data_IF_146596462099
#
_entry.id   IF_146596462099
#
_cell.length_a   1.000
_cell.length_b   1.000
_cell.length_c   1.000
_cell.angle_alpha   90.00
_cell.angle_beta   90.00
_cell.angle_gamma   90.00
#
_symmetry.space_group_name_H-M   'P 1'
#
loop_
_entity.id
_entity.type
_entity.pdbx_description
1 polymer ?
#
# COMPACT_ATOMS: atom_id res chain seq x y z
N UNK A 1 36.34 -135.22 -48.33
CA UNK A 1 35.27 -134.46 -46.91
C UNK A 1 34.68 -135.26 -46.01
N UNK A 2 35.03 -135.59 -45.45
CA UNK A 2 34.24 -136.40 -44.45
C UNK A 2 32.59 -136.17 -44.20
N UNK A 3 31.84 -136.63 -44.42
CA UNK A 3 30.35 -136.79 -44.14
C UNK A 3 29.57 -135.46 -42.60
N UNK A 4 30.64 -135.80 -41.77
CA UNK A 4 30.28 -135.85 -40.57
C UNK A 4 30.97 -134.13 -40.03
N UNK A 5 32.33 -133.78 -40.89
CA UNK A 5 32.80 -132.56 -40.86
C UNK A 5 31.86 -131.50 -41.47
N UNK A 6 31.36 -131.76 -42.79
CA UNK A 6 29.99 -131.21 -43.23
C UNK A 6 29.20 -130.75 -42.17
N UNK A 7 28.68 -131.68 -41.90
CA UNK A 7 27.64 -131.63 -40.59
C UNK A 7 27.81 -130.86 -39.46
N UNK A 8 29.06 -131.06 -38.84
CA UNK A 8 29.47 -129.82 -38.12
C UNK A 8 29.44 -128.35 -38.24
N UNK A 9 29.71 -128.10 -39.50
CA UNK A 9 30.14 -127.14 -40.57
C UNK A 9 28.56 -126.58 -40.50
N UNK A 10 27.71 -127.59 -40.67
CA UNK A 10 26.11 -126.82 -41.14
C UNK A 10 25.72 -126.33 -39.61
N UNK A 11 26.15 -127.10 -38.83
CA UNK A 11 25.31 -127.08 -37.31
C UNK A 11 25.90 -125.60 -37.05
N UNK A 12 27.08 -125.28 -37.10
CA UNK A 12 27.83 -124.34 -36.28
C UNK A 12 27.35 -122.56 -37.35
N UNK A 13 27.45 -123.07 -38.57
CA UNK A 13 26.22 -121.87 -39.43
C UNK A 13 25.23 -121.90 -39.11
N UNK A 14 24.37 -122.54 -38.80
CA UNK A 14 22.81 -122.29 -38.96
C UNK A 14 22.87 -121.91 -37.54
N UNK A 15 23.67 -122.38 -36.31
CA UNK A 15 23.62 -121.46 -34.44
C UNK A 15 24.21 -119.73 -34.84
N UNK A 16 24.88 -119.58 -36.15
CA UNK A 16 25.33 -118.27 -36.25
C UNK A 16 24.43 -117.67 -37.01
N UNK A 17 23.66 -118.19 -37.64
CA UNK A 17 22.80 -117.60 -38.67
C UNK A 17 21.45 -116.86 -37.88
N UNK A 18 21.13 -118.14 -36.77
CA UNK A 18 20.16 -117.93 -35.95
C UNK A 18 20.55 -117.06 -34.49
N UNK A 19 21.80 -116.42 -34.45
CA UNK A 19 22.09 -115.88 -33.65
C UNK A 19 22.13 -114.64 -34.15
N UNK A 20 22.80 -114.08 -35.25
CA UNK A 20 22.81 -113.26 -36.51
C UNK A 20 21.22 -112.50 -36.79
N UNK A 21 20.20 -113.57 -36.67
CA UNK A 21 18.09 -113.42 -36.98
C UNK A 21 18.03 -112.66 -35.57
N UNK A 22 18.31 -112.90 -34.53
CA UNK A 22 18.06 -112.40 -33.30
C UNK A 22 18.59 -111.26 -33.05
N UNK A 23 19.98 -110.69 -33.51
CA UNK A 23 20.33 -109.55 -33.10
C UNK A 23 19.43 -108.54 -34.22
N UNK A 24 19.56 -108.99 -35.31
CA UNK A 24 18.73 -107.94 -36.38
C UNK A 24 17.05 -107.81 -35.68
N UNK A 25 16.74 -108.94 -35.03
CA UNK A 25 15.59 -108.43 -34.52
C UNK A 25 15.61 -107.91 -33.27
N UNK A 26 16.27 -108.01 -32.52
CA UNK A 26 16.07 -107.06 -31.40
C UNK A 26 16.60 -105.51 -31.65
N UNK A 27 17.54 -105.38 -32.45
CA UNK A 27 17.79 -103.57 -33.49
C UNK A 27 16.58 -103.75 -34.38
N UNK A 28 15.79 -104.17 -35.04
CA UNK A 28 14.48 -103.73 -35.44
C UNK A 28 13.47 -103.40 -34.30
N UNK A 29 13.35 -103.95 -33.48
CA UNK A 29 12.58 -103.52 -31.87
C UNK A 29 12.80 -102.36 -31.66
N UNK A 30 14.11 -102.23 -31.57
CA UNK A 30 14.93 -100.87 -30.36
C UNK A 30 14.82 -99.99 -31.54
N UNK A 31 15.11 -99.59 -33.05
CA UNK A 31 14.84 -99.13 -33.83
C UNK A 31 13.51 -98.44 -33.80
N UNK A 32 12.47 -99.42 -34.06
CA UNK A 32 10.91 -99.05 -34.04
C UNK A 32 10.57 -98.39 -32.57
N UNK A 33 11.00 -98.77 -31.74
CA UNK A 33 10.99 -98.36 -30.35
C UNK A 33 11.41 -96.65 -30.15
N UNK A 34 12.65 -96.79 -30.75
CA UNK A 34 13.19 -94.86 -31.38
C UNK A 34 12.19 -94.05 -32.43
N UNK A 35 12.16 -95.02 -32.86
CA UNK A 35 10.79 -93.89 -33.92
C UNK A 35 9.75 -93.89 -33.44
N UNK A 36 8.80 -94.33 -32.17
CA UNK A 36 7.63 -94.46 -31.48
C UNK A 36 8.18 -93.01 -30.59
N UNK A 37 9.23 -93.26 -29.78
CA UNK A 37 10.23 -92.03 -28.65
C UNK A 37 9.89 -90.87 -29.42
N UNK A 38 10.81 -90.70 -30.80
CA UNK A 38 10.99 -89.55 -31.94
C UNK A 38 9.84 -89.04 -32.26
N UNK A 39 8.73 -89.72 -32.72
CA UNK A 39 7.12 -89.16 -32.95
C UNK A 39 6.26 -88.67 -31.88
N UNK A 40 6.21 -89.38 -30.53
CA UNK A 40 5.78 -88.70 -29.33
C UNK A 40 6.74 -87.07 -28.86
N UNK A 41 7.79 -87.09 -29.06
CA UNK A 41 8.28 -85.55 -28.74
C UNK A 41 8.34 -84.82 -29.89
N UNK A 42 7.90 -85.07 -31.22
CA UNK A 42 7.52 -84.06 -32.55
C UNK A 42 6.29 -83.57 -32.09
N UNK A 43 5.14 -84.56 -31.44
CA UNK A 43 4.27 -84.13 -30.92
C UNK A 43 4.07 -83.23 -30.11
N UNK A 44 4.72 -83.11 -28.72
CA UNK A 44 4.50 -82.55 -27.51
C UNK A 44 5.37 -81.35 -27.93
N UNK A 45 6.44 -81.50 -28.80
CA UNK A 45 6.85 -79.94 -29.54
C UNK A 45 6.14 -79.11 -30.18
N UNK A 46 5.13 -79.86 -30.95
CA UNK A 46 4.44 -79.14 -31.96
C UNK A 46 3.26 -78.91 -30.35
N UNK A 47 2.72 -79.68 -29.55
CA UNK A 47 1.88 -78.45 -28.68
C UNK A 47 2.38 -77.38 -27.71
N UNK A 48 3.61 -78.01 -27.59
CA UNK A 48 4.22 -76.73 -26.69
C UNK A 48 4.83 -74.97 -27.59
N UNK A 49 5.28 -75.11 -28.68
CA UNK A 49 5.26 -74.57 -29.55
C UNK A 49 3.60 -73.46 -29.93
N UNK A 50 2.79 -74.48 -30.21
CA UNK A 50 1.25 -73.72 -30.01
C UNK A 50 1.00 -73.25 -28.81
N UNK A 51 1.05 -73.57 -27.94
CA UNK A 51 0.74 -72.76 -26.43
C UNK A 51 1.98 -71.82 -26.30
N UNK A 52 3.24 -72.05 -26.55
CA UNK A 52 3.91 -70.53 -26.39
C UNK A 52 3.74 -69.76 -27.40
N UNK A 53 3.36 -69.53 -28.46
CA UNK A 53 2.49 -68.75 -29.84
C UNK A 53 1.31 -67.91 -29.14
N UNK A 54 0.11 -69.01 -28.85
CA UNK A 54 -0.75 -68.24 -27.88
C UNK A 54 -0.39 -67.23 -26.89
N UNK A 55 0.69 -67.77 -25.89
CA UNK A 55 0.94 -66.82 -24.50
C UNK A 55 1.72 -65.79 -25.23
N UNK A 56 2.50 -65.72 -26.43
CA UNK A 56 3.38 -64.27 -27.02
C UNK A 56 2.01 -63.28 -27.41
N UNK A 57 1.18 -64.12 -28.39
CA UNK A 57 0.27 -63.56 -29.05
C UNK A 57 -0.74 -62.52 -27.46
N UNK A 58 -0.94 -62.83 -25.94
CA UNK A 58 -1.95 -62.73 -25.25
C UNK A 58 -1.03 -61.45 -24.70
N UNK A 59 0.39 -62.01 -24.10
CA UNK A 59 1.78 -60.95 -23.60
C UNK A 59 1.08 -59.41 -24.93
N UNK A 60 1.07 -59.75 -25.89
CA UNK A 60 1.56 -58.63 -26.75
C UNK A 60 0.29 -57.65 -26.56
N UNK A 61 -0.82 -58.57 -26.60
CA UNK A 61 -2.28 -57.95 -26.33
C UNK A 61 -2.36 -57.09 -24.58
N UNK A 62 -1.85 -57.70 -23.49
CA UNK A 62 -1.58 -57.16 -22.82
C UNK A 62 -0.96 -55.75 -22.28
N UNK A 63 0.32 -55.88 -23.05
CA UNK A 63 1.34 -54.60 -23.52
C UNK A 63 0.70 -53.67 -24.17
N UNK A 64 0.58 -53.92 -25.13
CA UNK A 64 -0.89 -53.17 -25.40
C UNK A 64 -1.76 -51.96 -25.08
N UNK A 65 -2.65 -53.01 -24.31
CA UNK A 65 -3.48 -52.28 -23.20
C UNK A 65 -2.64 -51.67 -21.88
N UNK A 66 -1.60 -51.72 -21.61
CA UNK A 66 -0.68 -50.85 -20.71
C UNK A 66 -0.38 -49.99 -20.94
N UNK A 67 -0.13 -49.51 -22.45
CA UNK A 67 0.51 -48.47 -23.66
C UNK A 67 -1.28 -47.13 -23.56
N UNK A 68 -2.33 -48.01 -23.77
CA UNK A 68 -3.36 -47.08 -24.29
C UNK A 68 -4.03 -46.46 -22.51
N UNK A 69 -3.72 -47.61 -21.93
CA UNK A 69 -4.10 -47.00 -20.05
C UNK A 69 -3.50 -46.09 -19.89
N UNK A 70 -2.13 -46.01 -20.29
CA UNK A 70 -1.28 -44.95 -19.70
C UNK A 70 -1.74 -44.00 -20.38
N UNK A 71 -2.04 -44.00 -21.90
CA UNK A 71 -2.13 -42.99 -22.61
C UNK A 71 -3.29 -42.36 -22.08
N UNK A 72 -3.96 -42.95 -21.49
CA UNK A 72 -5.73 -42.36 -20.93
C UNK A 72 -4.89 -42.06 -19.75
N UNK A 73 -4.22 -42.03 -18.61
CA UNK A 73 -3.87 -42.00 -17.67
C UNK A 73 -3.21 -40.58 -17.45
N UNK A 74 -2.40 -40.11 -18.58
CA UNK A 74 -1.59 -38.86 -18.84
C UNK A 74 -2.72 -38.25 -19.35
N UNK A 75 -3.85 -38.07 -20.32
CA UNK A 75 -4.91 -37.30 -20.56
C UNK A 75 -5.55 -37.15 -19.27
N UNK A 76 -6.05 -38.00 -18.68
CA UNK A 76 -7.05 -37.58 -17.44
C UNK A 76 -6.10 -36.47 -16.64
N UNK A 77 -5.03 -37.06 -16.22
CA UNK A 77 -4.09 -35.73 -15.39
C UNK A 77 -4.07 -34.98 -16.11
N UNK A 78 -3.87 -34.10 -17.33
CA UNK A 78 -3.70 -32.84 -18.01
C UNK A 78 -5.21 -32.75 -17.89
N UNK A 79 -6.29 -32.73 -17.93
CA UNK A 79 -7.42 -32.44 -17.95
C UNK A 79 -7.84 -31.70 -16.00
N UNK A 80 -7.50 -33.12 -15.48
CA UNK A 80 -7.98 -32.97 -13.95
C UNK A 80 -6.86 -31.43 -13.94
N UNK A 81 -5.69 -31.04 -14.01
CA UNK A 81 -4.93 -29.88 -14.10
C UNK A 81 -5.29 -28.78 -14.83
N UNK A 82 -5.54 -28.72 -15.37
CA UNK A 82 -6.72 -27.89 -16.24
C UNK A 82 -8.29 -27.35 -15.94
N UNK A 83 -8.63 -28.63 -15.12
CA UNK A 83 -9.84 -28.01 -14.27
C UNK A 83 -9.83 -27.56 -12.96
N UNK A 84 -8.57 -27.79 -12.28
CA UNK A 84 -7.99 -27.27 -11.57
C UNK A 84 -7.81 -25.54 -11.48
N UNK A 85 -7.00 -25.51 -12.86
CA UNK A 85 -6.35 -23.94 -13.19
C UNK A 85 -7.99 -23.42 -13.24
N UNK A 86 -8.64 -23.51 -14.00
CA UNK A 86 -10.59 -23.41 -14.37
C UNK A 86 -10.78 -23.25 -12.90
N UNK A 87 -11.08 -23.86 -11.48
CA UNK A 87 -11.32 -24.25 -10.32
C UNK A 87 -11.22 -22.78 -9.53
N UNK A 88 -9.73 -22.25 -9.79
CA UNK A 88 -8.78 -21.78 -9.46
C UNK A 88 -9.18 -20.18 -9.74
N UNK A 89 -9.40 -19.90 -11.12
CA UNK A 89 -9.29 -18.96 -11.85
C UNK A 89 -11.17 -18.13 -11.71
N UNK A 90 -11.93 -19.21 -11.27
CA UNK A 90 -13.48 -18.96 -10.82
C UNK A 90 -13.64 -18.43 -9.63
N UNK A 91 -12.28 -18.89 -8.67
CA UNK A 91 -12.25 -18.83 -7.11
C UNK A 91 -12.31 -17.06 -7.12
N UNK A 92 -10.90 -17.24 -7.89
CA UNK A 92 -10.62 -15.22 -8.44
C UNK A 92 -11.66 -14.34 -8.05
N UNK A 93 -12.07 -14.71 -9.46
CA UNK A 93 -13.03 -13.91 -10.04
C UNK A 93 -14.30 -13.94 -8.82
N UNK A 94 -15.27 -14.74 -8.43
CA UNK A 94 -15.71 -14.66 -7.38
C UNK A 94 -15.58 -13.80 -5.68
N UNK A 95 -14.16 -14.07 -5.74
CA UNK A 95 -13.82 -13.44 -4.63
C UNK A 95 -13.82 -12.08 -5.13
N UNK A 96 -12.91 -11.23 -6.07
CA UNK A 96 -13.40 -9.96 -6.44
C UNK A 96 -14.87 -9.51 -6.58
N UNK A 97 -15.73 -10.01 -7.60
CA UNK A 97 -16.96 -10.08 -7.42
C UNK A 97 -17.90 -9.54 -5.88
N UNK A 98 -17.36 -10.68 -4.83
CA UNK A 98 -17.69 -10.42 -3.47
C UNK A 98 -17.41 -8.84 -2.92
N UNK A 99 -16.18 -8.52 -3.24
CA UNK A 99 -15.38 -7.50 -2.57
C UNK A 99 -16.10 -6.60 -3.31
N UNK A 100 -16.38 -6.31 -4.64
CA UNK A 100 -17.27 -5.10 -5.46
C UNK A 100 -18.56 -4.81 -4.79
N UNK A 101 -19.50 -5.77 -4.53
CA UNK A 101 -20.64 -5.82 -3.74
C UNK A 101 -20.42 -4.97 -2.73
N UNK A 102 -19.64 -5.82 -1.99
CA UNK A 102 -19.39 -5.03 -0.39
C UNK A 102 -19.02 -3.56 -0.48
N UNK A 103 -18.24 -3.27 -1.34
CA UNK A 103 -17.98 -2.18 -1.51
C UNK A 103 -18.96 -0.88 -2.19
N UNK A 104 -19.28 -1.39 -3.09
CA UNK A 104 -20.90 -0.75 -3.58
C UNK A 104 -21.88 -0.89 -2.80
N UNK A 105 -21.95 -1.78 -1.70
CA UNK A 105 -23.24 -1.85 -0.69
C UNK A 105 -22.77 -0.52 0.58
N UNK A 106 -21.56 -0.69 0.89
CA UNK A 106 -20.70 -0.11 1.81
C UNK A 106 -20.90 1.76 1.15
N UNK A 107 -20.46 2.11 0.06
CA UNK A 107 -20.88 3.26 -1.09
C UNK A 107 -22.43 3.56 -0.97
N UNK A 108 -22.76 2.64 -1.32
CA UNK A 108 -24.24 3.40 -0.95
C UNK A 108 -24.67 3.86 0.12
N UNK A 109 -25.13 2.92 1.17
CA UNK A 109 -24.82 2.77 2.34
C UNK A 109 -24.67 4.86 2.89
N UNK A 110 -23.30 4.86 2.66
CA UNK A 110 -22.69 6.18 2.60
C UNK A 110 -23.61 7.31 2.02
N UNK A 111 -23.43 7.01 0.93
CA UNK A 111 -24.05 8.25 -0.04
C UNK A 111 -25.65 8.49 0.54
N UNK A 112 -26.65 7.70 0.53
CA UNK A 112 -27.63 7.75 1.81
C UNK A 112 -27.61 8.21 2.72
N UNK A 113 -26.99 8.05 3.48
CA UNK A 113 -26.28 8.69 5.08
C UNK A 113 -26.16 9.86 4.84
N UNK A 114 -24.68 10.39 3.82
CA UNK A 114 -24.71 11.69 3.38
C UNK A 114 -25.80 12.53 3.03
N UNK A 115 -26.75 12.10 2.10
CA UNK A 115 -27.90 12.54 1.26
C UNK A 115 -29.05 12.77 2.15
N UNK A 116 -28.83 12.31 3.34
CA UNK A 116 -30.43 11.80 4.59
C UNK A 116 -29.96 13.22 5.41
N UNK A 117 -27.99 13.24 5.89
CA UNK A 117 -27.49 14.08 6.91
C UNK A 117 -28.21 15.59 6.35
N UNK A 118 -27.85 15.82 4.79
CA UNK A 118 -27.24 17.15 4.04
C UNK A 118 -28.76 17.27 4.20
N UNK A 119 -29.77 17.15 3.71
CA UNK A 119 -30.93 17.34 3.77
C UNK A 119 -32.06 17.16 4.95
N UNK A 120 -31.42 16.46 6.14
CA UNK A 120 -32.19 16.61 7.22
C UNK A 120 -33.38 15.77 7.31
N UNK A 121 -33.36 14.77 6.39
CA UNK A 121 -34.37 13.77 6.39
C UNK A 121 -34.58 12.76 7.52
N UNK A 122 -33.09 12.27 8.14
CA UNK A 122 -33.33 11.91 9.18
C UNK A 122 -34.07 12.32 10.49
N UNK A 123 -34.77 11.10 11.47
CA UNK A 123 -35.19 11.58 12.83
C UNK A 123 -34.74 12.22 13.51
N UNK A 124 -33.45 12.41 13.60
CA UNK A 124 -32.46 13.44 14.01
C UNK A 124 -32.21 14.75 13.65
N UNK A 125 -33.21 15.40 12.72
CA UNK A 125 -33.09 16.75 12.35
C UNK A 125 -33.15 17.46 13.22
N UNK A 126 -33.78 17.23 13.50
CA UNK A 126 -34.06 18.70 15.18
C UNK A 126 -33.14 18.75 16.00
N UNK A 127 -32.49 17.83 16.44
CA UNK A 127 -31.03 17.62 16.96
C UNK A 127 -29.63 17.97 16.85
N UNK A 128 -29.54 17.84 14.96
CA UNK A 128 -28.63 18.35 14.85
C UNK A 128 -28.80 20.00 13.88
N UNK A 129 -29.49 20.32 14.19
CA UNK A 129 -30.14 22.14 13.47
C UNK A 129 -30.21 22.48 15.41
N UNK A 130 -30.53 21.74 16.31
CA UNK A 130 -30.44 22.49 17.23
C UNK A 130 -28.77 22.53 17.65
N UNK A 131 -27.97 21.88 17.30
CA UNK A 131 -26.35 21.25 17.41
C UNK A 131 -25.88 22.69 17.25
N UNK A 132 -26.38 22.56 15.34
CA UNK A 132 -25.94 23.91 14.70
C UNK A 132 -25.88 25.18 15.43
N UNK A 133 -27.12 25.64 15.44
CA UNK A 133 -27.87 26.83 15.87
C UNK A 133 -27.31 27.05 17.49
N UNK A 134 -26.97 26.16 18.27
CA UNK A 134 -26.00 26.54 19.55
C UNK A 134 -24.61 26.45 19.59
N UNK A 135 -23.83 25.99 18.04
CA UNK A 135 -22.33 26.28 17.87
C UNK A 135 -22.62 28.01 17.26
N UNK A 136 -23.28 28.53 16.41
CA UNK A 136 -23.40 29.31 15.65
C UNK A 136 -23.87 30.41 17.04
N UNK A 137 -24.38 30.59 17.86
CA UNK A 137 -24.97 31.13 19.33
C UNK A 137 -23.37 31.08 19.91
N UNK A 138 -22.76 30.62 20.21
CA UNK A 138 -21.48 30.48 21.16
C UNK A 138 -20.90 30.98 19.97
N UNK A 139 -20.67 30.92 18.92
CA UNK A 139 -19.47 31.93 18.52
C UNK A 139 -19.57 33.37 17.98
N UNK A 140 -21.18 33.66 17.92
CA UNK A 140 -21.53 35.33 18.03
C UNK A 140 -21.54 35.67 19.24
N UNK A 141 -21.71 35.33 20.61
CA UNK A 141 -21.59 35.40 21.94
C UNK A 141 -20.27 35.94 22.37
N UNK A 142 -19.33 34.96 21.78
CA UNK A 142 -17.71 35.07 22.00
C UNK A 142 -17.56 36.64 20.69
N UNK A 143 -17.53 36.46 19.82
CA UNK A 143 -17.67 37.75 18.97
C UNK A 143 -18.33 38.83 20.02
N UNK A 144 -19.15 38.97 20.06
CA UNK A 144 -20.00 39.78 20.81
C UNK A 144 -18.88 40.89 22.03
N UNK A 145 -18.59 39.45 23.12
CA UNK A 145 -17.92 39.83 24.13
C UNK A 145 -16.29 40.38 23.46
N UNK A 146 -15.65 39.82 22.74
CA UNK A 146 -14.36 40.66 21.99
C UNK A 146 -14.70 42.15 21.78
N UNK A 147 -15.45 42.33 21.21
CA UNK A 147 -16.20 43.63 20.16
C UNK A 147 -16.44 44.47 22.11
N UNK A 148 -17.07 44.35 22.52
CA UNK A 148 -17.39 45.06 23.95
C UNK A 148 -16.46 45.21 24.45
N UNK A 149 -15.45 44.58 24.72
CA UNK A 149 -13.88 44.53 25.39
C UNK A 149 -13.40 45.88 24.53
N UNK A 150 -12.97 45.81 23.12
CA UNK A 150 -12.36 46.95 22.36
C UNK A 150 -12.99 47.73 22.53
N UNK A 151 -14.11 47.77 22.51
CA UNK A 151 -14.99 48.98 22.63
C UNK A 151 -15.02 49.89 24.07
N UNK A 152 -14.93 49.20 25.39
CA UNK A 152 -14.57 49.65 26.47
C UNK A 152 -12.84 49.87 26.82
N UNK A 153 -12.42 49.77 26.04
CA UNK A 153 -10.49 49.70 25.60
C UNK A 153 -10.50 51.10 25.11
N UNK A 154 -11.40 50.90 23.62
CA UNK A 154 -11.88 52.62 23.30
C UNK A 154 -12.24 53.78 23.54
N UNK A 155 -13.22 53.35 24.75
CA UNK A 155 -13.67 54.42 25.32
C UNK A 155 -12.73 54.84 26.43
N UNK A 156 -12.16 54.49 27.16
CA UNK A 156 -11.21 54.27 27.93
C UNK A 156 -9.97 55.60 27.35
N UNK A 157 -9.12 54.81 26.15
CA UNK A 157 -8.59 56.18 25.43
C UNK A 157 -8.60 57.05 24.71
N UNK A 158 -10.21 57.18 24.68
CA UNK A 158 -10.95 58.39 24.46
C UNK A 158 -11.17 59.40 25.70
N UNK A 159 -11.33 58.99 26.41
CA UNK A 159 -11.43 59.97 28.19
C UNK A 159 -9.93 60.17 28.13
N UNK A 160 -8.58 59.37 28.03
CA UNK A 160 -7.01 60.01 28.23
C UNK A 160 -7.14 60.82 27.37
N UNK A 161 -6.99 60.57 26.22
CA UNK A 161 -6.89 61.35 24.76
C UNK A 161 -7.74 63.11 25.21
N UNK A 162 -8.95 63.00 25.90
CA UNK A 162 -9.94 64.33 26.20
C UNK A 162 -9.06 64.95 26.65
N UNK A 163 -8.74 64.32 28.26
CA UNK A 163 -7.77 64.45 29.18
C UNK A 163 -6.34 65.26 28.86
N UNK A 164 -5.34 64.61 27.81
CA UNK A 164 -4.62 65.28 27.37
C UNK A 164 -4.89 66.66 26.39
N UNK A 165 -5.49 66.57 25.44
CA UNK A 165 -6.41 67.84 25.14
C UNK A 165 -6.52 69.18 25.84
N UNK A 166 -6.97 68.89 26.82
CA UNK A 166 -7.71 69.55 28.29
C UNK A 166 -6.47 70.36 28.53
N UNK A 167 -5.23 69.51 28.79
CA UNK A 167 -4.32 69.95 29.53
C UNK A 167 -2.82 70.39 28.32
N UNK A 168 -2.80 70.20 27.22
CA UNK A 168 -2.36 70.65 26.19
C UNK A 168 -3.16 72.34 25.98
N UNK A 169 -4.11 72.30 26.49
CA UNK A 169 -4.99 73.93 25.88
C UNK A 169 -4.47 74.44 27.24
N UNK A 170 -4.31 74.51 28.36
CA UNK A 170 -4.35 74.54 29.33
C UNK A 170 -2.60 75.54 29.25
N UNK A 171 -1.64 74.66 28.96
CA UNK A 171 -0.61 74.80 28.58
C UNK A 171 -0.30 75.97 27.65
N UNK A 172 -0.91 75.60 26.36
CA UNK A 172 -1.00 76.68 25.29
C UNK A 172 -1.22 78.31 25.66
N UNK A 173 -2.26 78.51 27.20
CA UNK A 173 -2.87 79.69 27.40
C UNK A 173 -1.87 80.18 28.47
N UNK A 174 -1.00 79.27 29.41
CA UNK A 174 -0.07 79.61 30.17
C UNK A 174 1.31 79.89 29.56
N UNK A 175 1.37 79.09 27.99
CA UNK A 175 2.48 79.92 27.12
C UNK A 175 2.32 81.19 26.49
N UNK A 176 1.21 81.49 26.24
CA UNK A 176 0.52 83.43 26.10
C UNK A 176 1.01 83.86 26.86
N UNK A 177 0.68 83.70 28.06
CA UNK A 177 0.57 84.40 29.30
C UNK A 177 2.19 84.82 29.44
N UNK A 178 3.11 84.30 29.29
CA UNK A 178 4.34 83.96 29.58
C UNK A 178 4.96 84.69 28.93
N UNK A 179 4.72 84.82 27.38
CA UNK A 179 5.22 85.53 26.51
C UNK A 179 4.77 87.06 26.19
N UNK A 180 3.40 87.10 26.85
CA UNK A 180 3.11 88.54 27.40
C UNK A 180 3.72 89.38 28.47
N UNK A 181 3.67 88.71 29.40
CA UNK A 181 4.58 89.12 30.56
C UNK A 181 6.04 89.22 30.08
N UNK A 182 6.82 88.40 29.61
CA UNK A 182 7.88 88.74 28.96
C UNK A 182 8.01 89.44 28.05
N UNK A 183 7.14 90.02 27.00
CA UNK A 183 7.17 91.26 26.31
C UNK A 183 6.94 92.76 27.22
N UNK A 184 6.45 92.46 28.25
CA UNK A 184 6.24 93.51 29.15
C UNK A 184 7.45 93.71 30.03
N UNK A 185 7.71 92.91 30.27
CA UNK A 185 9.42 93.33 30.88
C UNK A 185 10.43 93.41 30.32
N UNK A 186 10.21 93.04 28.80
CA UNK A 186 11.25 93.82 27.80
C UNK A 186 11.31 94.73 27.38
N UNK A 187 9.82 95.42 27.96
CA UNK A 187 9.63 97.26 27.53
C UNK A 187 9.91 97.78 29.09
N UNK A 188 10.10 97.51 30.08
CA UNK A 188 10.47 97.53 31.60
C UNK A 188 11.56 97.67 31.05
N UNK A 189 12.37 96.81 31.18
CA UNK A 189 14.49 96.81 30.88
C UNK A 189 14.46 97.95 29.92
N UNK A 190 13.81 98.50 28.20
CA UNK A 190 14.10 99.22 27.21
C UNK A 190 13.90 100.60 28.16
N UNK A 191 12.50 100.68 28.87
CA UNK A 191 12.61 101.86 29.43
C UNK A 191 13.32 101.88 30.69
N UNK A 192 14.06 101.23 31.85
CA UNK A 192 15.40 101.40 32.91
C UNK A 192 16.40 101.57 31.87
N UNK A 193 16.99 101.45 30.83
CA UNK A 193 17.97 101.18 29.75
C UNK A 193 17.37 102.88 29.52
N UNK A 194 17.05 103.66 28.80
CA UNK A 194 16.56 104.86 28.78
C UNK A 194 16.87 105.50 29.63
N UNK A 195 16.43 105.63 30.84
CA UNK A 195 16.29 106.38 31.96
C UNK A 195 17.80 106.12 32.29
N UNK A 196 18.70 105.28 32.49
CA UNK A 196 20.01 105.31 32.73
C UNK A 196 20.44 106.21 31.88
N UNK A 197 20.44 106.01 30.58
CA UNK A 197 21.07 106.83 30.08
C UNK A 197 20.78 108.22 29.81
N UNK A 198 19.61 108.37 30.15
CA UNK A 198 19.58 110.28 30.50
C UNK A 198 20.02 110.55 31.74
N UNK A 199 19.73 109.77 32.73
CA UNK A 199 20.32 110.53 34.13
C UNK A 199 21.72 109.92 33.96
N UNK A 200 22.38 109.23 33.06
CA UNK A 200 24.34 109.47 32.76
C UNK A 200 24.61 110.26 31.67
N UNK A 201 23.66 111.02 30.85
CA UNK A 201 23.48 112.20 30.47
C UNK A 201 23.94 113.32 31.00
N UNK A 202 22.77 113.18 32.34
CA UNK A 202 22.44 114.40 32.92
C UNK A 202 23.75 114.40 34.20
N UNK A 203 24.15 113.16 34.71
CA UNK A 203 25.78 113.61 35.52
C UNK A 203 26.37 114.40 34.76
N UNK A 204 27.21 113.59 33.34
CA UNK A 204 27.77 114.33 32.65
C UNK A 204 27.57 116.34 32.27
N UNK A 205 26.46 116.41 32.39
CA UNK A 205 25.71 118.04 32.02
C UNK A 205 26.20 118.58 33.48
N UNK A 206 25.77 118.13 34.69
CA UNK A 206 25.99 118.55 35.92
C UNK A 206 27.87 118.77 36.34
N UNK A 207 28.67 117.41 35.78
CA UNK A 207 29.10 117.27 35.92
C UNK A 207 30.68 118.86 34.98
N UNK A 208 29.99 119.09 34.05
CA UNK A 208 30.33 120.46 33.11
C UNK A 208 29.60 121.42 33.41
N UNK A 209 28.63 121.91 34.26
CA UNK A 209 28.40 123.25 34.59
C UNK A 209 29.64 123.60 35.69
N UNK A 210 30.44 123.09 36.73
CA UNK A 210 31.23 124.13 36.96
C UNK A 210 32.44 124.63 35.91
N UNK A 211 32.26 124.53 34.85
CA UNK A 211 33.48 124.64 33.62
C UNK A 211 32.40 126.01 32.79
N UNK A 212 31.04 126.57 33.17
CA UNK A 212 30.26 126.94 32.01
C UNK A 212 29.41 128.11 33.04
N UNK A 213 29.89 128.21 34.22
CA UNK A 213 29.17 129.27 34.85
C UNK A 213 30.28 130.01 35.49
N UNK A 214 29.55 131.52 35.05
CA UNK A 214 30.39 132.52 34.90
C UNK A 214 30.75 133.16 36.94
N UNK A 215 30.19 132.91 37.86
CA UNK A 215 30.59 132.56 38.85
C UNK A 215 31.22 131.63 39.56
N UNK A 216 32.02 130.92 38.94
CA UNK A 216 32.61 129.72 39.42
C UNK A 216 34.08 129.79 38.70
N UNK A 217 34.40 130.64 37.67
CA UNK A 217 36.28 130.84 36.90
C UNK A 217 36.52 132.25 37.79
N UNK A 218 37.26 131.45 38.94
CA UNK A 218 38.58 132.90 39.17
C UNK A 218 39.73 131.88 38.48
#
# INVERSE_FOLDING_TARGET
>A
MNLNALFQQIQFTEKQAREKRSFIQQAKCDINRSYEKISQIKEELSAAKINLETKVQHLSVKQFNVEVLKKQEDSLEKQKAELINQRTSLLKIMADAKRKITEEEDNFTREITEFNNEYGLTSNRDLHIKKKVKAEINDLENEAALLKNEMESMEHKNVQLNALELQKNELKQDLFTLQSELKDLEKVIREAERMTKNLEAEKIQVTEKPQTDPECLR
#
